data_IF_464675222847
#
_entry.id   IF_464675222847
#
_cell.length_a   1.000
_cell.length_b   1.000
_cell.length_c   1.000
_cell.angle_alpha   90.00
_cell.angle_beta   90.00
_cell.angle_gamma   90.00
#
_symmetry.space_group_name_H-M   'P 1'
#
loop_
_entity.id
_entity.type
_entity.pdbx_description
1 polymer ?
#
# COMPACT_ATOMS: atom_id res chain seq x y z
N UNK A 1 21.59 2.21 -4.45
CA UNK A 1 20.15 1.93 -3.68
C UNK A 1 19.54 3.04 -3.24
N UNK A 2 18.27 3.32 -3.26
CA UNK A 2 17.48 5.25 -3.58
C UNK A 2 18.21 5.37 -1.61
N UNK A 3 18.78 5.19 -1.09
CA UNK A 3 19.65 5.89 0.62
C UNK A 3 20.72 5.93 -0.16
N UNK A 4 21.31 5.78 -0.89
CA UNK A 4 22.55 6.35 -1.86
C UNK A 4 22.66 7.51 -2.63
N UNK A 5 21.24 8.06 -2.98
CA UNK A 5 20.48 8.97 -3.96
C UNK A 5 20.37 10.33 -3.35
N UNK A 6 19.85 10.13 -1.75
CA UNK A 6 19.42 11.16 -1.36
C UNK A 6 20.34 12.08 -0.49
N UNK A 7 21.72 12.03 -0.67
CA UNK A 7 22.58 13.32 -0.85
C UNK A 7 22.83 14.04 -2.08
N UNK A 8 22.28 13.41 -2.95
CA UNK A 8 22.30 14.05 -4.32
C UNK A 8 20.74 14.71 -5.03
N UNK A 9 20.12 14.50 -4.18
CA UNK A 9 18.60 15.06 -4.54
C UNK A 9 18.94 16.53 -5.60
N UNK A 10 20.01 17.74 -5.17
CA UNK A 10 19.71 18.91 -5.73
C UNK A 10 20.18 18.71 -7.36
N UNK A 11 20.93 17.66 -8.23
CA UNK A 11 20.72 17.55 -9.44
C UNK A 11 19.04 16.49 -10.13
N UNK A 12 18.84 17.50 -10.59
CA UNK A 12 16.82 17.06 -11.24
C UNK A 12 16.99 15.67 -11.95
N UNK A 13 17.96 15.28 -12.65
CA UNK A 13 18.31 14.09 -13.07
C UNK A 13 18.47 12.76 -11.65
N UNK A 14 18.46 12.75 -10.67
CA UNK A 14 19.05 11.86 -10.03
C UNK A 14 17.53 11.89 -9.03
N UNK A 15 17.08 13.31 -8.79
CA UNK A 15 15.90 13.50 -8.07
C UNK A 15 15.02 13.04 -8.94
N UNK A 16 14.58 12.83 -9.74
CA UNK A 16 13.68 12.52 -11.18
C UNK A 16 13.87 10.75 -10.90
N UNK A 17 14.93 10.24 -11.11
CA UNK A 17 15.32 9.35 -10.71
C UNK A 17 14.82 8.69 -9.48
N UNK A 18 14.86 8.89 -8.61
CA UNK A 18 14.86 8.95 -7.04
C UNK A 18 13.38 8.57 -6.71
N UNK A 19 12.21 9.74 -7.22
CA UNK A 19 11.21 9.63 -7.54
C UNK A 19 10.36 8.19 -7.96
N UNK A 20 10.92 8.33 -9.25
CA UNK A 20 10.72 7.19 -10.73
C UNK A 20 10.90 5.98 -9.40
N UNK A 21 11.69 5.57 -8.88
CA UNK A 21 12.08 4.48 -7.89
C UNK A 21 10.72 4.56 -6.70
N UNK A 22 10.70 5.36 -5.95
CA UNK A 22 9.45 5.39 -5.17
C UNK A 22 8.56 5.09 -5.83
N UNK A 23 8.09 5.47 -6.59
CA UNK A 23 6.20 5.29 -7.10
C UNK A 23 6.51 4.01 -7.44
N UNK A 24 7.43 3.15 -7.82
CA UNK A 24 7.36 1.75 -8.34
C UNK A 24 7.18 0.80 -7.63
N UNK A 25 7.98 1.50 -6.27
CA UNK A 25 7.76 0.50 -5.07
C UNK A 25 6.23 -0.07 -4.64
N UNK A 26 5.84 -1.23 -4.94
CA UNK A 26 4.55 -1.53 -4.50
C UNK A 26 4.41 -2.06 -3.30
N UNK A 27 5.03 -1.69 -2.19
CA UNK A 27 5.00 -1.87 -0.70
C UNK A 27 5.06 -0.08 -0.22
N UNK A 28 4.66 0.86 -0.85
CA UNK A 28 5.06 2.41 -0.23
C UNK A 28 6.51 2.54 1.01
N UNK A 29 7.45 1.56 0.67
CA UNK A 29 8.24 1.90 1.70
C UNK A 29 9.08 3.28 1.87
N UNK A 30 9.11 4.10 0.86
CA UNK A 30 9.39 5.00 0.89
C UNK A 30 8.34 6.13 0.38
N UNK A 31 7.92 7.06 0.36
CA UNK A 31 7.45 8.34 0.53
C UNK A 31 7.97 9.87 -0.05
N UNK A 32 7.41 10.70 -0.26
CA UNK A 32 8.15 12.35 -0.67
C UNK A 32 7.08 13.04 -0.24
N UNK A 33 7.18 14.47 -0.08
CA UNK A 33 6.51 15.45 0.28
C UNK A 33 5.19 15.77 -0.94
N UNK A 34 5.52 15.26 -2.24
CA UNK A 34 4.45 15.40 -3.21
C UNK A 34 3.77 14.29 -4.01
N UNK A 35 3.20 13.37 -2.80
CA UNK A 35 2.48 12.30 -3.55
C UNK A 35 1.64 12.49 -5.18
N UNK A 36 1.76 11.62 -5.83
CA UNK A 36 0.62 11.56 -6.94
C UNK A 36 -0.67 11.66 -6.61
N UNK A 37 -1.37 12.64 -7.38
CA UNK A 37 -2.81 12.05 -7.57
C UNK A 37 -3.05 11.56 -8.31
N UNK A 38 -3.91 10.09 -7.11
CA UNK A 38 -3.87 8.68 -7.21
C UNK A 38 -5.33 8.41 -7.70
N UNK A 39 -6.19 7.67 -8.37
CA UNK A 39 -7.49 7.09 -8.31
C UNK A 39 -8.00 6.76 -6.95
N UNK A 40 -8.89 7.34 -6.52
CA UNK A 40 -9.71 6.95 -5.17
C UNK A 40 -10.44 5.41 -5.75
N UNK A 41 -9.59 4.87 -5.01
CA UNK A 41 -10.05 3.31 -5.34
C UNK A 41 -9.89 2.52 -4.28
N UNK A 42 -10.98 1.30 -4.22
CA UNK A 42 -10.49 0.29 -2.85
C UNK A 42 -11.06 -0.77 -3.76
N UNK A 43 -10.05 -2.08 -3.23
CA UNK A 43 -9.82 -3.41 -4.14
C UNK A 43 -9.09 -4.38 -3.00
N UNK A 44 -9.97 -5.45 -3.16
CA UNK A 44 -10.44 -6.80 -2.30
C UNK A 44 -8.78 -7.52 -3.67
N UNK A 45 -7.87 -7.96 -2.44
CA UNK A 45 -7.10 -8.67 -3.17
C UNK A 45 -7.75 -10.05 -3.53
N UNK A 46 -7.81 -11.14 -4.17
CA UNK A 46 -7.95 -12.33 -4.05
C UNK A 46 -6.61 -13.29 -2.85
N UNK A 47 -7.59 -13.94 -1.93
CA UNK A 47 -7.10 -14.99 -1.04
C UNK A 47 -5.79 -13.64 -0.20
N UNK A 48 -6.57 -12.16 -0.39
CA UNK A 48 -5.19 -11.10 -0.15
C UNK A 48 -5.93 -9.92 1.08
N UNK A 49 -4.97 -9.06 1.20
CA UNK A 49 -5.40 -7.67 2.05
C UNK A 49 -6.59 -6.95 0.73
N UNK A 50 -6.81 -5.97 1.54
CA UNK A 50 -7.28 -4.73 0.78
C UNK A 50 -6.77 -3.56 0.93
N UNK A 51 -6.48 -3.48 -0.40
CA UNK A 51 -5.86 -2.16 -1.07
C UNK A 51 -6.49 -1.22 -1.29
N UNK A 52 -6.14 -0.25 -1.51
CA UNK A 52 -6.79 1.78 -1.37
C UNK A 52 -6.19 2.46 -1.78
N UNK A 53 -6.13 3.21 -2.41
CA UNK A 53 -5.85 4.39 -3.11
C UNK A 53 -6.10 6.29 -3.09
N UNK A 54 -6.21 6.64 -3.53
CA UNK A 54 -6.60 8.05 -3.43
C UNK A 54 -6.27 8.79 -1.93
N UNK A 55 -5.54 8.44 -1.43
CA UNK A 55 -5.95 9.81 0.01
C UNK A 55 -6.67 9.39 0.87
N UNK A 56 -7.47 8.19 0.65
CA UNK A 56 -8.68 7.85 1.57
C UNK A 56 -8.45 7.84 2.98
N UNK A 57 -8.69 8.83 4.04
CA UNK A 57 -8.86 8.46 5.19
C UNK A 57 -9.73 7.10 6.02
N UNK A 58 -8.68 6.79 6.94
CA UNK A 58 -9.17 5.41 6.99
C UNK A 58 -9.09 5.99 9.17
N UNK A 59 -10.09 5.33 10.15
CA UNK A 59 -10.71 5.73 11.08
C UNK A 59 -10.65 4.02 11.55
N UNK A 60 -10.03 4.23 12.75
CA UNK A 60 -9.40 2.97 13.96
C UNK A 60 -10.96 2.72 14.77
N UNK A 61 -11.50 1.69 14.53
CA UNK A 61 -12.58 1.20 15.62
C UNK A 61 -13.29 2.16 16.69
N UNK A 62 -12.00 2.73 17.16
CA UNK A 62 -12.01 3.36 18.40
C UNK A 62 -11.94 4.91 18.13
N UNK A 63 -12.29 5.12 16.91
CA UNK A 63 -12.38 6.81 16.49
C UNK A 63 -11.20 7.23 16.45
N UNK A 64 -9.90 6.70 16.60
CA UNK A 64 -8.34 7.00 16.51
C UNK A 64 -8.16 6.96 14.71
N UNK A 65 -7.84 8.14 14.22
CA UNK A 65 -7.17 8.27 12.64
C UNK A 65 -6.34 7.34 12.76
N UNK A 66 -6.06 6.68 11.69
CA UNK A 66 -4.53 5.88 10.97
C UNK A 66 -4.07 6.67 10.25
N UNK A 67 -2.82 6.52 10.31
CA UNK A 67 -2.01 7.53 9.51
C UNK A 67 -2.09 8.20 8.12
N UNK A 68 -2.34 8.94 7.91
CA UNK A 68 -2.96 9.45 6.16
C UNK A 68 -1.91 9.11 5.54
N UNK A 69 -2.15 8.30 4.55
CA UNK A 69 -1.61 7.60 3.44
C UNK A 69 -2.51 7.74 1.88
N UNK A 70 -1.45 8.08 1.08
CA UNK A 70 -2.04 8.30 -0.51
C UNK A 70 -2.39 6.79 -1.26
N UNK A 71 -1.92 5.73 -0.57
CA UNK A 71 -1.88 3.87 -0.57
C UNK A 71 -2.06 3.32 0.03
N UNK A 72 -2.44 2.00 0.69
CA UNK A 72 -1.96 1.17 1.31
C UNK A 72 -2.73 -0.62 1.74
N UNK A 73 -2.01 -1.65 2.69
CA UNK A 73 -2.94 -2.47 2.42
C UNK A 73 -3.24 -3.06 3.91
N UNK A 74 -4.60 -2.98 3.73
CA UNK A 74 -5.17 -3.60 4.94
C UNK A 74 -5.40 -5.35 5.29
N UNK A 75 -5.22 -5.09 6.60
CA UNK A 75 -5.10 -6.91 7.01
C UNK A 75 -6.91 -7.22 6.50
N UNK A 76 -6.94 -8.54 5.79
CA UNK A 76 -7.93 -9.12 5.81
C UNK A 76 -8.41 -10.40 6.50
N UNK A 77 -7.03 -11.61 6.81
CA UNK A 77 -7.17 -12.50 7.17
C UNK A 77 -6.82 -12.02 8.72
N UNK A 78 -6.97 -11.10 9.27
CA UNK A 78 -7.21 -11.26 11.14
C UNK A 78 -5.77 -11.71 11.64
N UNK A 79 -4.98 -12.32 11.06
CA UNK A 79 -3.69 -12.54 11.47
C UNK A 79 -2.44 -11.82 11.75
N UNK A 80 -2.57 -10.94 10.77
CA UNK A 80 -1.53 -9.70 10.75
C UNK A 80 -0.54 -9.63 12.15
N UNK A 81 0.63 -9.35 12.34
CA UNK A 81 1.11 -8.38 13.59
C UNK A 81 1.27 -7.05 13.48
N UNK A 82 1.10 -6.63 12.26
CA UNK A 82 1.03 -5.09 12.43
C UNK A 82 -0.39 -4.91 11.87
N UNK A 83 -0.99 -4.82 12.57
CA UNK A 83 -2.34 -4.34 12.38
C UNK A 83 -2.59 -2.82 12.55
N UNK A 84 -3.28 -2.39 11.63
CA UNK A 84 -4.26 -2.54 10.89
C UNK A 84 -3.85 -2.75 9.42
N UNK A 85 -2.55 -3.11 9.18
CA UNK A 85 -1.63 -3.07 8.07
C UNK A 85 -1.78 -4.98 7.28
N UNK A 86 -1.59 -5.30 6.32
CA UNK A 86 -1.22 -6.35 6.43
C UNK A 86 0.50 -6.66 5.96
N UNK A 87 1.17 -7.47 6.75
CA UNK A 87 2.39 -7.62 6.54
C UNK A 87 2.77 -8.89 5.94
N UNK A 88 2.05 -9.56 5.08
CA UNK A 88 1.86 -10.64 4.22
C UNK A 88 1.51 -12.35 4.71
N UNK A 89 1.47 -12.11 6.46
CA UNK A 89 1.22 -13.29 7.10
C UNK A 89 -0.25 -14.62 6.37
N UNK A 90 -0.82 -13.58 5.80
CA UNK A 90 -1.91 -14.07 4.86
C UNK A 90 -1.64 -15.17 3.89
N UNK A 91 -0.55 -15.28 3.34
CA UNK A 91 0.06 -16.26 2.55
C UNK A 91 0.81 -17.81 3.56
N UNK A 92 1.05 -17.10 4.55
CA UNK A 92 1.86 -17.91 5.55
C UNK A 92 0.76 -19.30 6.15
N UNK A 93 -0.54 -18.78 6.02
CA UNK A 93 -1.84 -19.06 7.14
C UNK A 93 -2.71 -19.96 5.57
N UNK A 94 -2.20 -19.73 4.20
CA UNK A 94 -3.13 -20.17 3.06
C UNK A 94 -4.44 -19.72 3.58
N UNK A 95 -4.42 -18.27 4.14
CA UNK A 95 -5.73 -17.44 3.95
C UNK A 95 -6.67 -17.55 2.57
N UNK A 96 -7.56 -18.02 2.65
CA UNK A 96 -9.00 -18.34 1.54
C UNK A 96 -9.49 -17.03 1.57
N UNK A 97 -9.82 -15.85 0.75
CA UNK A 97 -10.73 -14.84 0.88
C UNK A 97 -11.60 -14.67 -0.32
N UNK A 98 -12.11 -15.65 -0.99
CA UNK A 98 -12.84 -16.00 -2.14
C UNK A 98 -13.78 -14.44 -2.32
N UNK A 99 -13.59 -14.04 -3.94
CA UNK A 99 -14.58 -13.64 -4.80
C UNK A 99 -14.65 -15.32 -5.58
N UNK A 100 -15.78 -15.58 -5.75
CA UNK A 100 -16.28 -16.87 -6.92
C UNK A 100 -16.41 -15.82 -8.01
N UNK A 101 -15.43 -15.86 -9.24
CA UNK A 101 -16.00 -15.62 -10.43
C UNK A 101 -16.29 -17.44 -10.55
N UNK A 102 -17.80 -17.92 -10.35
CA UNK A 102 -18.40 -18.88 -11.08
C UNK A 102 -18.92 -18.08 -11.85
N UNK A 103 -18.54 -17.72 -13.11
CA UNK A 103 -19.79 -17.20 -14.34
C UNK A 103 -18.93 -18.26 -15.83
N UNK A 104 -19.22 -19.55 -15.50
CA UNK A 104 -19.69 -20.18 -16.88
C UNK A 104 -20.73 -20.25 -16.62
N UNK A 105 -21.80 -20.21 -17.43
CA UNK A 105 -22.93 -20.49 -17.93
C UNK A 105 -23.20 -21.57 -19.18
#
# INVERSE_FOLDING_TARGET
TAWKMLSATCDSRVRGQLMAMVERCPSAALSYSLEPDLPVEIVVTPDGALWFSGGITVERSYGQPFEARNRATLCRCGNSKNKPLCDGTQKEIGFSGYFSSKSEI
#
